data_IF_840813962587
#
_entry.id   IF_840813962587
#
_cell.length_a   1.000
_cell.length_b   1.000
_cell.length_c   1.000
_cell.angle_alpha   90.00
_cell.angle_beta   90.00
_cell.angle_gamma   90.00
#
_symmetry.space_group_name_H-M   'P 1'
#
loop_
_entity.id
_entity.type
_entity.pdbx_description
1 polymer ?
#
# COMPACT_ATOMS: atom_id res chain seq x y z
N UNK A 1 -12.74 -17.05 12.66
CA UNK A 1 -12.41 -15.63 11.69
C UNK A 1 -13.70 -15.38 10.98
N UNK A 2 -13.82 -13.69 10.99
CA UNK A 2 -15.30 -13.70 10.79
C UNK A 2 -14.87 -13.31 8.90
N UNK A 3 -15.86 -14.37 8.68
CA UNK A 3 -15.51 -14.22 6.51
C UNK A 3 -17.18 -13.55 6.37
N UNK A 4 -17.01 -11.83 7.24
CA UNK A 4 -18.83 -11.36 6.80
C UNK A 4 -18.80 -11.19 5.45
N UNK A 5 -19.96 -11.06 4.64
CA UNK A 5 -20.15 -11.21 3.44
C UNK A 5 -20.28 -9.31 2.79
N UNK A 6 -20.06 -8.86 2.30
CA UNK A 6 -19.86 -7.27 1.72
C UNK A 6 -20.71 -7.03 0.50
N UNK A 7 -21.64 -6.45 0.48
CA UNK A 7 -22.14 -5.84 -0.78
C UNK A 7 -22.18 -4.70 -1.09
N UNK A 8 -21.83 -4.26 -2.28
CA UNK A 8 -21.41 -3.29 -2.82
C UNK A 8 -22.49 -2.98 -4.18
N UNK A 9 -23.40 -1.44 -3.74
CA UNK A 9 -23.76 -1.46 -5.14
C UNK A 9 -23.14 -0.32 -5.69
N UNK A 10 -23.81 -0.09 -6.79
CA UNK A 10 -23.05 0.73 -7.97
C UNK A 10 -23.75 1.26 -9.02
N UNK A 11 -24.46 2.44 -8.89
CA UNK A 11 -25.52 3.24 -9.55
C UNK A 11 -24.90 4.47 -10.56
N UNK A 12 -25.15 4.10 -11.67
CA UNK A 12 -24.35 5.22 -12.86
C UNK A 12 -25.63 5.17 -13.86
N UNK A 13 -26.35 6.27 -13.92
CA UNK A 13 -27.31 6.35 -14.75
C UNK A 13 -28.11 5.39 -14.84
N UNK A 14 -28.58 4.93 -16.02
CA UNK A 14 -29.62 3.37 -16.11
C UNK A 14 -28.73 2.23 -15.80
N UNK A 15 -27.16 1.99 -15.41
CA UNK A 15 -27.09 0.88 -14.61
C UNK A 15 -27.18 1.12 -13.29
N UNK A 16 -27.40 -0.33 -13.09
CA UNK A 16 -26.92 -0.61 -11.51
C UNK A 16 -26.07 -1.94 -11.47
N UNK A 17 -25.56 -1.99 -10.59
CA UNK A 17 -24.20 -3.21 -10.80
C UNK A 17 -23.99 -3.65 -9.14
N UNK A 18 -24.13 -5.10 -8.85
CA UNK A 18 -24.41 -5.35 -7.72
C UNK A 18 -23.39 -6.39 -7.16
N UNK A 19 -22.29 -6.17 -6.58
CA UNK A 19 -21.17 -7.00 -6.30
C UNK A 19 -21.61 -7.67 -4.35
N UNK A 20 -21.29 -8.98 -4.50
CA UNK A 20 -21.87 -9.21 -3.27
C UNK A 20 -21.03 -11.01 -2.88
N UNK A 21 -19.86 -10.77 -1.85
CA UNK A 21 -18.92 -12.01 -1.39
C UNK A 21 -17.95 -11.51 -0.64
N UNK A 22 -17.02 -12.23 -0.42
CA UNK A 22 -15.80 -12.08 0.92
C UNK A 22 -15.52 -10.79 0.34
N UNK A 23 -14.60 -9.85 1.51
CA UNK A 23 -13.99 -8.32 1.66
C UNK A 23 -13.32 -8.63 0.19
N UNK A 24 -12.23 -9.23 0.38
CA UNK A 24 -11.10 -9.36 -1.25
C UNK A 24 -11.78 -9.47 -2.49
N UNK A 25 -12.80 -10.15 -2.80
CA UNK A 25 -13.49 -10.84 -3.71
C UNK A 25 -14.29 -9.57 -4.16
N UNK A 26 -14.91 -9.02 -3.06
CA UNK A 26 -16.05 -7.86 -3.49
C UNK A 26 -15.00 -6.77 -4.21
N UNK A 27 -13.72 -6.41 -3.67
CA UNK A 27 -12.68 -5.22 -4.04
C UNK A 27 -12.34 -5.47 -5.29
N UNK A 28 -11.62 -7.13 -5.43
CA UNK A 28 -11.19 -6.95 -6.71
C UNK A 28 -11.99 -6.85 -7.77
N UNK A 29 -13.96 -7.40 -7.57
CA UNK A 29 -14.46 -7.05 -8.57
C UNK A 29 -14.63 -5.19 -8.91
N UNK A 30 -15.20 -4.69 -7.75
CA UNK A 30 -15.52 -3.04 -7.87
C UNK A 30 -14.71 -2.81 -8.79
N UNK A 31 -12.99 -3.24 -8.68
CA UNK A 31 -11.80 -2.42 -9.36
C UNK A 31 -12.13 -2.73 -10.55
N UNK A 32 -12.37 -4.17 -10.94
CA UNK A 32 -12.19 -5.10 -12.14
C UNK A 32 -13.46 -3.97 -13.41
N UNK A 33 -14.67 -3.42 -12.09
CA UNK A 33 -15.30 -3.05 -13.03
C UNK A 33 -15.32 -1.53 -13.41
N UNK A 34 -14.78 -0.31 -12.47
CA UNK A 34 -14.50 0.66 -12.85
C UNK A 34 -13.10 0.73 -14.21
N UNK A 35 -12.13 -0.03 -14.18
CA UNK A 35 -11.17 -0.26 -15.10
C UNK A 35 -11.91 -0.57 -16.37
N UNK A 36 -12.86 -1.47 -16.35
CA UNK A 36 -13.45 -1.70 -17.52
C UNK A 36 -14.60 -0.69 -18.08
N UNK A 37 -15.62 -0.44 -16.89
CA UNK A 37 -16.26 0.83 -17.17
C UNK A 37 -15.53 2.30 -17.79
N UNK A 38 -14.32 2.57 -17.27
CA UNK A 38 -14.28 3.62 -17.38
C UNK A 38 -12.79 3.80 -17.35
N UNK A 39 -12.43 3.14 -18.98
CA UNK A 39 -10.84 3.25 -19.18
C UNK A 39 -9.68 3.88 -18.91
N UNK A 40 -10.78 5.72 -19.22
CA UNK A 40 -9.85 7.04 -18.57
C UNK A 40 -9.52 6.69 -17.12
N UNK A 41 -9.93 6.24 -16.59
CA UNK A 41 -9.05 6.12 -14.90
C UNK A 41 -8.27 5.70 -15.22
N UNK A 42 -8.05 4.46 -15.85
CA UNK A 42 -6.51 3.90 -15.58
C UNK A 42 -5.66 4.51 -16.34
N UNK A 43 -5.56 5.38 -17.82
CA UNK A 43 -4.96 6.16 -18.38
C UNK A 43 -4.65 7.29 -17.19
N UNK A 44 -5.10 7.82 -16.63
CA UNK A 44 -5.29 8.99 -15.61
C UNK A 44 -4.03 8.69 -14.76
N UNK A 45 -4.83 7.70 -14.26
CA UNK A 45 -3.60 6.58 -13.17
C UNK A 45 -2.35 6.79 -13.72
N UNK A 46 -2.20 5.78 -14.27
CA UNK A 46 -0.69 5.96 -15.19
C UNK A 46 -0.18 6.97 -15.33
N UNK A 47 -0.73 8.40 -15.87
CA UNK A 47 -0.15 9.51 -16.05
C UNK A 47 0.08 9.91 -15.04
N UNK A 48 -0.28 10.06 -13.50
CA UNK A 48 -0.27 10.62 -12.50
C UNK A 48 1.31 9.57 -11.48
N UNK A 49 1.14 8.25 -12.08
CA UNK A 49 2.26 7.47 -11.20
C UNK A 49 1.65 7.06 -10.18
N UNK A 50 0.12 7.26 -10.19
CA UNK A 50 -0.65 6.50 -9.31
C UNK A 50 -0.47 4.88 -9.51
N UNK A 51 -0.71 4.13 -8.02
CA UNK A 51 -0.46 2.76 -7.69
C UNK A 51 -1.71 2.28 -7.83
N UNK A 52 -1.87 1.00 -8.24
CA UNK A 52 -2.53 0.18 -8.17
C UNK A 52 -3.32 -0.18 -6.44
N UNK A 53 -3.76 -0.15 -6.10
CA UNK A 53 -3.99 -0.43 -4.31
C UNK A 53 -4.15 -1.94 -4.36
N UNK A 54 -4.87 -2.33 -4.65
CA UNK A 54 -5.49 -3.89 -5.02
C UNK A 54 -4.08 -4.85 -5.40
N UNK A 55 -3.49 -4.37 -6.58
CA UNK A 55 -2.52 -4.66 -6.96
C UNK A 55 -1.30 -4.76 -6.33
N UNK A 56 -1.14 -3.77 -5.20
CA UNK A 56 -0.03 -3.60 -4.33
C UNK A 56 -0.52 -4.62 -3.29
N UNK A 57 -1.55 -4.70 -2.68
CA UNK A 57 -1.87 -5.32 -1.38
C UNK A 57 -1.53 -6.99 -1.71
N UNK A 58 -1.78 -7.28 -2.66
CA UNK A 58 -1.66 -8.84 -3.67
C UNK A 58 -0.41 -9.29 -3.70
N UNK A 59 0.91 -8.06 -3.79
CA UNK A 59 2.24 -8.26 -3.83
C UNK A 59 3.04 -8.47 -2.07
N UNK A 60 2.20 -8.02 -1.33
CA UNK A 60 2.39 -7.61 0.25
C UNK A 60 1.96 -9.10 0.28
N UNK A 61 1.09 -9.81 0.02
CA UNK A 61 0.33 -10.88 0.82
C UNK A 61 1.39 -11.76 1.02
N UNK A 62 1.57 -12.41 2.52
CA UNK A 62 3.02 -13.42 3.06
C UNK A 62 4.35 -12.48 3.27
N UNK A 63 4.18 -11.16 2.85
CA UNK A 63 5.06 -10.26 3.45
C UNK A 63 5.11 -9.33 4.70
N UNK A 64 3.79 -8.89 5.28
CA UNK A 64 2.98 -8.50 5.86
C UNK A 64 1.61 -8.10 6.57
N UNK A 65 1.79 -8.07 7.55
CA UNK A 65 0.52 -8.33 8.01
C UNK A 65 -0.02 -7.17 9.05
N UNK A 66 -1.33 -6.77 9.23
CA UNK A 66 -2.01 -5.84 9.90
C UNK A 66 -2.72 -6.70 11.35
N UNK A 67 -1.64 -6.46 12.36
CA UNK A 67 -2.19 -7.01 13.70
C UNK A 67 -2.37 -5.72 14.61
N UNK A 68 -3.42 -5.43 15.77
CA UNK A 68 -3.90 -4.66 16.39
C UNK A 68 -3.45 -3.25 15.98
N UNK A 69 -3.87 -3.21 14.75
CA UNK A 69 -3.47 -1.38 13.89
C UNK A 69 -1.86 -1.71 13.89
N UNK A 70 -1.18 -2.49 14.33
CA UNK A 70 0.14 -2.53 13.91
C UNK A 70 0.62 -3.31 12.83
N UNK A 71 1.67 -2.55 11.55
CA UNK A 71 2.25 -2.91 10.98
C UNK A 71 3.34 -4.27 11.03
N UNK A 72 3.23 -5.67 11.00
CA UNK A 72 4.25 -6.54 11.17
C UNK A 72 4.94 -7.16 9.39
N UNK A 73 6.16 -7.24 9.90
CA UNK A 73 7.17 -7.55 8.57
C UNK A 73 7.37 -8.61 8.46
N UNK A 74 7.19 -9.73 7.97
CA UNK A 74 7.25 -11.06 8.22
C UNK A 74 8.92 -11.42 7.26
N UNK A 75 9.61 -12.69 8.12
CA UNK A 75 10.69 -12.88 7.62
C UNK A 75 12.00 -12.05 8.21
N UNK A 76 12.82 -12.54 7.36
CA UNK A 76 13.92 -12.17 7.93
C UNK A 76 14.53 -11.21 6.23
N UNK A 77 14.81 -9.75 6.55
CA UNK A 77 15.33 -9.17 5.29
C UNK A 77 16.01 -7.91 5.56
N UNK A 78 17.14 -7.21 4.44
CA UNK A 78 17.78 -6.12 5.37
C UNK A 78 16.86 -4.80 5.29
N UNK A 79 17.57 -3.96 6.17
CA UNK A 79 16.82 -2.64 6.55
C UNK A 79 15.82 -2.13 5.68
N UNK A 80 16.51 -1.72 4.49
CA UNK A 80 16.26 -0.81 3.50
C UNK A 80 14.91 -1.59 3.04
N UNK A 81 14.78 -3.21 2.92
CA UNK A 81 13.75 -3.57 1.97
C UNK A 81 12.85 -3.30 3.54
N UNK A 82 12.62 -3.79 4.91
CA UNK A 82 11.97 -3.50 5.82
C UNK A 82 11.15 -2.09 5.60
N UNK A 83 11.93 -1.58 5.69
CA UNK A 83 11.57 0.15 5.76
C UNK A 83 10.64 0.19 3.96
N UNK A 84 10.89 -0.20 3.38
CA UNK A 84 10.40 0.08 2.33
C UNK A 84 8.43 -0.95 2.36
N UNK A 85 8.89 -2.26 2.78
CA UNK A 85 7.99 -2.91 3.34
C UNK A 85 6.69 -2.09 3.95
N UNK A 86 7.05 -1.57 5.41
CA UNK A 86 6.85 -0.40 6.07
C UNK A 86 5.50 0.40 5.57
N UNK A 87 6.87 1.17 4.50
CA UNK A 87 6.07 2.23 3.77
C UNK A 87 5.09 1.98 2.69
N UNK A 88 5.36 0.64 2.35
CA UNK A 88 4.11 0.21 1.34
C UNK A 88 3.37 -0.06 1.53
N UNK A 89 3.36 -0.90 3.24
CA UNK A 89 2.13 -1.25 3.96
C UNK A 89 1.01 -0.01 4.86
N UNK A 90 2.44 0.97 4.86
CA UNK A 90 0.89 2.10 4.79
C UNK A 90 0.19 2.57 4.12
N UNK A 91 0.83 2.71 3.05
CA UNK A 91 0.08 3.43 2.15
C UNK A 91 -1.05 2.55 2.01
N UNK A 92 -0.98 1.18 1.55
CA UNK A 92 -2.11 0.23 1.27
C UNK A 92 -3.33 0.21 2.18
N UNK A 93 -2.54 0.18 3.19
CA UNK A 93 -3.46 -0.16 4.58
C UNK A 93 -4.56 1.34 5.13
N UNK A 94 -3.74 2.06 4.14
CA UNK A 94 -4.72 3.95 4.64
C UNK A 94 -5.65 3.26 3.28
N UNK A 95 -5.78 3.27 2.14
CA UNK A 95 -6.01 3.10 1.05
C UNK A 95 -6.97 2.02 1.25
N UNK A 96 -6.78 1.17 1.90
CA UNK A 96 -7.71 0.18 2.11
C UNK A 96 -8.77 0.24 3.62
N UNK A 97 -8.49 0.96 4.23
CA UNK A 97 -9.27 1.33 5.61
C UNK A 97 -8.65 0.26 6.73
N UNK A 98 -7.70 -0.51 6.60
CA UNK A 98 -6.87 -1.18 7.42
C UNK A 98 -6.12 -0.46 8.44
N UNK A 99 -4.94 0.74 8.27
CA UNK A 99 -4.15 2.20 8.50
C UNK A 99 -5.05 2.59 8.70
N UNK A 100 -4.41 3.87 9.62
CA UNK A 100 -4.50 4.80 9.88
C UNK A 100 -3.86 6.41 8.96
N UNK A 101 -2.31 5.59 8.80
CA UNK A 101 -1.37 7.05 8.22
C UNK A 101 -0.73 6.07 7.01
N UNK A 102 -0.91 7.00 5.97
CA UNK A 102 0.28 6.42 5.16
C UNK A 102 1.73 6.94 4.80
N UNK A 103 2.25 8.25 5.90
CA UNK A 103 3.13 8.45 6.32
C UNK A 103 3.56 8.01 7.54
N UNK A 104 4.80 7.83 8.03
CA UNK A 104 5.39 7.47 9.31
C UNK A 104 6.82 8.39 10.20
N UNK A 105 6.63 8.58 10.94
CA UNK A 105 7.89 9.40 11.86
C UNK A 105 8.89 8.16 11.84
N UNK A 106 10.18 8.55 11.84
CA UNK A 106 11.38 7.27 11.78
C UNK A 106 11.00 6.35 13.25
N UNK A 107 10.55 7.04 13.94
CA UNK A 107 10.54 6.66 15.51
C UNK A 107 9.32 5.49 15.23
N UNK A 108 8.18 5.24 14.51
CA UNK A 108 6.79 5.33 13.74
C UNK A 108 7.90 3.71 13.10
N UNK A 109 8.56 3.85 12.15
CA UNK A 109 9.13 2.88 11.36
C UNK A 109 9.80 2.23 12.18
N UNK A 110 10.87 2.81 12.67
CA UNK A 110 11.56 1.60 13.86
C UNK A 110 10.86 0.52 14.34
N UNK A 111 9.82 0.94 15.20
CA UNK A 111 8.78 0.49 16.21
C UNK A 111 8.14 -0.82 15.15
N UNK A 112 7.71 -0.67 14.08
CA UNK A 112 7.40 -1.67 12.97
C UNK A 112 8.34 -2.62 12.55
N UNK A 113 9.31 -1.39 12.07
CA UNK A 113 10.20 -2.85 11.87
C UNK A 113 11.14 -3.67 12.65
N UNK A 114 11.24 -3.44 13.76
CA UNK A 114 12.08 -3.84 14.66
C UNK A 114 13.63 -3.24 14.51
N UNK A 115 13.87 -2.40 13.54
CA UNK A 115 15.03 -1.75 13.40
C UNK A 115 15.08 -0.68 15.08
N UNK A 116 16.47 -0.11 15.27
CA UNK A 116 17.30 0.78 16.07
C UNK A 116 16.64 1.74 15.46
N UNK A 117 16.45 3.23 16.20
CA UNK A 117 15.99 4.41 15.33
C UNK A 117 17.00 4.70 14.54
N UNK A 118 18.24 4.98 14.85
CA UNK A 118 19.34 5.44 14.64
C UNK A 118 19.67 4.51 12.77
N UNK A 119 19.68 3.20 13.24
CA UNK A 119 20.04 2.84 11.69
C UNK A 119 18.67 2.93 10.56
N UNK A 120 17.37 3.41 11.25
CA UNK A 120 16.34 3.87 10.70
C UNK A 120 16.52 5.04 9.91
N UNK A 121 16.71 5.85 10.60
CA UNK A 121 17.30 7.53 10.54
C UNK A 121 18.35 7.30 9.09
N UNK A 122 19.11 6.58 9.29
CA UNK A 122 20.69 6.68 8.45
C UNK A 122 19.85 5.76 6.78
N UNK A 123 18.99 4.57 7.16
CA UNK A 123 18.21 3.78 5.96
C UNK A 123 17.70 5.06 5.34
N UNK A 124 16.69 5.74 5.95
CA UNK A 124 15.65 6.70 5.15
C UNK A 124 16.52 7.46 4.46
N UNK A 125 17.35 8.28 5.02
CA UNK A 125 18.44 9.27 4.76
C UNK A 125 18.94 8.67 2.67
N UNK A 126 19.49 7.50 3.01
CA UNK A 126 20.10 6.54 1.95
C UNK A 126 18.96 6.59 0.73
N UNK A 127 17.34 5.75 1.04
CA UNK A 127 16.33 6.01 0.53
C UNK A 127 15.45 7.03 0.01
N UNK A 128 15.80 8.06 0.69
CA UNK A 128 15.42 9.76 0.20
C UNK A 128 16.14 10.32 -0.94
N UNK A 129 17.62 10.12 -0.72
CA UNK A 129 18.37 10.00 -1.53
C UNK A 129 18.47 9.54 -3.07
N UNK A 130 17.92 8.01 -2.99
CA UNK A 130 17.62 7.42 -4.18
C UNK A 130 16.44 7.36 -4.84
N UNK A 131 14.96 8.56 -4.51
CA UNK A 131 14.17 8.46 -4.53
C UNK A 131 13.32 7.50 -4.38
N UNK A 132 13.60 6.76 -3.41
CA UNK A 132 12.05 5.70 -3.29
C UNK A 132 11.87 5.81 -2.06
N UNK A 133 11.24 6.94 -1.08
CA UNK A 133 10.85 7.47 -0.30
C UNK A 133 10.66 8.84 -0.38
N UNK A 134 9.49 9.46 -0.27
CA UNK A 134 9.37 10.68 0.37
C UNK A 134 9.11 11.02 1.58
N UNK A 135 9.55 12.52 1.78
CA UNK A 135 9.82 13.30 2.75
C UNK A 135 8.85 14.60 3.00
N UNK A 136 7.78 14.40 3.52
CA UNK A 136 7.14 15.70 4.21
C UNK A 136 8.00 17.07 4.85
N UNK A 137 7.44 18.04 5.09
CA UNK A 137 7.92 19.06 5.64
C UNK A 137 8.07 18.67 7.38
N UNK A 138 7.02 18.00 7.85
CA UNK A 138 6.47 17.78 8.73
C UNK A 138 7.62 16.74 9.50
N UNK A 139 8.68 15.95 8.34
CA UNK A 139 9.68 15.09 9.01
C UNK A 139 8.73 13.54 8.61
N UNK A 140 7.77 13.35 8.15
CA UNK A 140 7.23 11.99 7.87
C UNK A 140 7.54 11.73 6.63
N UNK A 141 7.88 9.98 6.39
CA UNK A 141 7.98 9.64 5.44
C UNK A 141 6.88 8.71 4.28
N UNK A 142 7.00 8.51 3.60
CA UNK A 142 5.85 7.75 2.83
C UNK A 142 6.83 6.98 1.43
N UNK A 143 5.75 6.64 1.38
CA UNK A 143 5.83 5.78 0.01
C UNK A 143 5.82 6.22 -1.32
N UNK A 144 6.63 5.73 -2.31
CA UNK A 144 6.64 6.09 -3.68
C UNK A 144 6.49 5.05 -4.72
N UNK A 145 6.02 5.16 -5.81
CA UNK A 145 5.87 4.00 -6.49
C UNK A 145 7.42 3.81 -7.46
N UNK A 146 8.14 4.42 -7.28
CA UNK A 146 9.53 3.88 -7.44
C UNK A 146 9.91 2.87 -6.54
N UNK A 147 9.81 3.05 -6.03
CA UNK A 147 10.29 1.70 -4.95
C UNK A 147 9.61 0.22 -5.28
N UNK A 148 8.42 0.36 -5.52
CA UNK A 148 7.87 -1.06 -6.45
C UNK A 148 8.92 -2.05 -7.03
N UNK A 149 9.75 -1.13 -7.89
CA UNK A 149 11.07 -2.12 -8.89
C UNK A 149 11.83 -2.68 -7.55
N UNK A 150 12.19 -1.66 -6.79
CA UNK A 150 13.44 -2.48 -5.62
C UNK A 150 12.29 -3.07 -5.15
N UNK A 151 11.10 -3.11 -4.83
CA UNK A 151 10.50 -4.46 -3.48
C UNK A 151 9.83 -5.25 -4.38
N UNK A 152 9.80 -5.89 -5.64
CA UNK A 152 9.05 -6.67 -6.33
C UNK A 152 9.71 -6.97 -7.26
N UNK A 153 10.81 -6.23 -8.26
CA UNK A 153 11.72 -6.33 -9.50
C UNK A 153 10.81 -5.96 -10.66
N UNK A 154 9.67 -5.51 -10.60
CA UNK A 154 9.07 -4.77 -11.63
C UNK A 154 9.48 -3.83 -12.47
N UNK A 155 10.29 -4.03 -13.35
CA UNK A 155 10.84 -2.88 -14.25
C UNK A 155 10.65 -2.73 -15.27
N UNK A 156 9.31 -3.05 -15.72
CA UNK A 156 8.81 -2.93 -16.91
C UNK A 156 7.18 -2.83 -17.08
#
# INVERSE_FOLDING_TARGET
MNSGKVKVLIKHDDTEVEFEGGYEEVWRSVNKYFSEAYPAIEAVKKLKGLVDVADLAEKLKGLVEFREGRIVILGEMEAKRRILLCLAAAYAGKALGLFEKDKLTPKEIAGYTGLNEKVTRARLSELRKAGLVIRSDEGLYGFTSTSLNELFGEGR
#
